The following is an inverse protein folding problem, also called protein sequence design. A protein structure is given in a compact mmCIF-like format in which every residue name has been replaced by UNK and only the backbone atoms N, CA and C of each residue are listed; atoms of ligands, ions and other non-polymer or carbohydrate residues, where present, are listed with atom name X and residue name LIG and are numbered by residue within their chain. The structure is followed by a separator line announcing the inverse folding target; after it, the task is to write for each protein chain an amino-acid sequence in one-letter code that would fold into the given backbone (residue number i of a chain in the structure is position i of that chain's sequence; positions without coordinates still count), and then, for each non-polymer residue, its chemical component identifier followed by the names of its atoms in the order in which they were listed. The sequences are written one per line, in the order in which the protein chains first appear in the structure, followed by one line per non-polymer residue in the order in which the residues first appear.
data_IF_490112919309
#
_entry.id   IF_490112919309
#
_cell.length_a   1.000
_cell.length_b   1.000
_cell.length_c   1.000
_cell.angle_alpha   90.00
_cell.angle_beta   90.00
_cell.angle_gamma   90.00
#
_symmetry.space_group_name_H-M   'P 1'
#
loop_
_entity.id
_entity.type
_entity.pdbx_description
1 polymer ?
#
# COMPACT_ATOMS: atom_id res chain seq x y z
N UNK A 1 30.08 79.72 34.04
CA UNK A 1 29.19 78.69 32.55
C UNK A 1 30.23 77.77 32.36
N UNK A 2 30.61 76.25 33.21
CA UNK A 2 31.38 75.34 33.03
C UNK A 2 30.76 74.11 32.10
N UNK A 3 30.90 73.99 30.95
CA UNK A 3 30.76 73.02 30.29
C UNK A 3 31.43 71.91 30.58
N UNK A 4 31.55 70.98 31.24
CA UNK A 4 31.91 69.28 30.97
C UNK A 4 31.61 68.95 30.21
N UNK A 5 32.35 68.36 29.12
CA UNK A 5 32.27 67.36 28.15
C UNK A 5 32.70 66.36 28.61
N UNK A 6 31.81 65.07 28.89
CA UNK A 6 32.49 63.59 29.23
C UNK A 6 32.77 63.07 28.26
N UNK A 7 34.08 62.71 28.02
CA UNK A 7 34.43 62.18 27.19
C UNK A 7 34.28 60.37 27.68
N UNK A 8 33.32 59.51 27.17
CA UNK A 8 32.86 58.30 27.31
C UNK A 8 33.94 57.20 26.54
N UNK A 9 34.97 56.66 27.48
CA UNK A 9 35.61 55.55 26.51
C UNK A 9 34.86 54.20 26.52
N UNK A 10 34.37 54.09 25.47
CA UNK A 10 33.80 52.48 25.80
C UNK A 10 34.81 51.68 25.63
N UNK A 11 35.04 50.86 26.54
CA UNK A 11 36.03 49.80 26.56
C UNK A 11 35.78 48.41 25.26
N UNK A 12 36.33 49.07 24.04
CA UNK A 12 36.34 48.22 22.92
C UNK A 12 36.98 46.64 23.23
N UNK A 13 36.14 45.61 23.32
CA UNK A 13 36.47 44.13 24.02
C UNK A 13 37.17 43.70 22.99
N UNK A 14 38.09 43.45 23.16
CA UNK A 14 39.15 42.26 21.91
C UNK A 14 38.78 41.04 22.38
N UNK A 15 38.46 40.20 21.40
CA UNK A 15 37.86 39.30 21.51
C UNK A 15 38.31 38.49 20.13
N UNK A 16 39.05 37.20 20.46
CA UNK A 16 39.51 36.57 19.68
C UNK A 16 38.05 35.32 19.30
N UNK A 17 37.44 35.68 18.14
CA UNK A 17 36.56 35.22 17.93
C UNK A 17 36.49 33.58 16.46
N UNK A 18 37.14 33.10 17.22
CA UNK A 18 36.92 31.62 16.28
C UNK A 18 36.05 31.74 15.48
N UNK A 19 35.88 30.70 13.70
CA UNK A 19 35.03 30.58 13.25
C UNK A 19 34.16 29.65 13.94
N UNK A 20 34.52 28.17 14.62
CA UNK A 20 33.73 27.48 15.66
C UNK A 20 32.81 28.67 16.73
N UNK A 21 32.86 29.28 16.94
CA UNK A 21 31.97 29.93 17.77
C UNK A 21 31.11 31.11 16.99
N UNK A 22 31.27 31.20 15.68
CA UNK A 22 30.27 31.45 14.90
C UNK A 22 29.59 30.78 14.38
N UNK A 23 29.68 29.19 14.39
CA UNK A 23 28.75 28.10 13.83
C UNK A 23 27.68 27.85 14.56
N UNK A 24 26.40 27.53 14.13
CA UNK A 24 25.50 27.12 14.91
C UNK A 24 25.65 25.38 15.03
N UNK A 25 26.13 25.00 16.20
CA UNK A 25 26.18 24.12 16.65
C UNK A 25 24.59 22.64 16.17
N UNK A 26 24.31 22.92 15.36
CA UNK A 26 23.28 21.63 14.80
C UNK A 26 23.67 20.50 14.44
N UNK A 27 23.59 19.63 14.84
CA UNK A 27 23.39 17.86 14.51
C UNK A 27 23.76 17.98 12.70
N UNK A 28 23.35 18.37 12.04
CA UNK A 28 23.20 18.48 10.36
C UNK A 28 24.78 19.47 9.94
N UNK A 29 25.34 20.38 10.60
CA UNK A 29 26.23 20.91 10.24
C UNK A 29 27.68 20.77 11.10
N UNK A 30 29.28 20.49 10.53
CA UNK A 30 30.07 20.53 11.37
C UNK A 30 31.19 21.44 10.09
N UNK A 31 32.30 21.59 10.59
CA UNK A 31 33.32 22.22 9.91
C UNK A 31 35.06 21.48 10.28
N UNK A 32 35.32 20.94 9.40
CA UNK A 32 36.70 20.14 9.30
C UNK A 32 37.67 21.30 9.05
N UNK A 33 39.20 21.32 9.32
CA UNK A 33 40.04 22.03 9.32
C UNK A 33 40.69 20.47 8.45
N UNK A 34 41.54 20.74 7.11
CA UNK A 34 42.16 19.56 6.57
C UNK A 34 43.96 19.75 6.33
N UNK A 35 45.15 19.55 6.39
CA UNK A 35 46.06 19.88 6.51
C UNK A 35 46.58 20.75 5.35
N UNK A 36 45.56 20.98 4.54
CA UNK A 36 45.94 21.83 3.47
C UNK A 36 45.83 22.99 3.71
N UNK A 37 45.38 22.94 4.95
CA UNK A 37 45.25 24.63 5.52
C UNK A 37 43.86 25.23 5.90
N UNK A 38 42.88 24.35 4.66
CA UNK A 38 41.54 25.07 4.38
C UNK A 38 40.20 24.17 5.26
N UNK A 39 39.34 25.12 5.48
CA UNK A 39 37.97 24.93 6.03
C UNK A 39 37.46 24.38 5.05
N UNK A 40 36.50 23.16 5.71
CA UNK A 40 35.31 22.25 5.21
C UNK A 40 34.12 22.20 5.83
N UNK A 41 33.51 23.26 5.42
CA UNK A 41 31.87 22.89 5.72
C UNK A 41 30.90 21.93 5.44
N UNK A 42 30.50 21.01 6.20
CA UNK A 42 29.64 19.80 5.98
C UNK A 42 28.07 20.56 6.56
N UNK A 43 27.27 20.64 5.47
CA UNK A 43 25.97 20.14 5.89
C UNK A 43 24.85 18.56 5.46
N UNK A 44 24.01 18.70 6.29
CA UNK A 44 23.49 17.31 5.56
C UNK A 44 21.72 17.38 5.87
N UNK A 45 21.11 17.44 5.33
CA UNK A 45 19.23 17.35 5.40
C UNK A 45 18.88 16.56 4.55
N UNK A 46 17.72 15.81 4.73
CA UNK A 46 16.88 14.75 4.48
C UNK A 46 16.25 15.91 4.13
N UNK A 47 16.18 15.58 2.59
CA UNK A 47 15.17 16.67 1.42
C UNK A 47 14.09 16.15 1.09
N UNK A 48 13.74 14.98 0.68
CA UNK A 48 12.16 14.17 0.96
C UNK A 48 12.23 12.44 0.79
N UNK A 49 11.11 12.06 1.20
CA UNK A 49 10.45 10.64 0.77
C UNK A 49 9.37 10.34 0.38
N UNK A 50 9.12 9.31 -0.09
CA UNK A 50 8.10 9.17 -1.33
C UNK A 50 7.54 7.34 -0.09
N UNK A 51 6.26 7.21 -0.11
CA UNK A 51 6.22 6.14 0.43
C UNK A 51 5.22 5.42 -0.66
N UNK A 52 5.48 3.87 -1.26
CA UNK A 52 5.34 3.29 -2.59
C UNK A 52 3.95 3.60 -2.82
N UNK A 53 3.01 3.34 -1.59
CA UNK A 53 1.37 3.38 -1.54
C UNK A 53 0.88 4.28 -1.85
N UNK A 54 1.58 5.78 -2.11
CA UNK A 54 0.77 7.22 -2.46
C UNK A 54 0.84 6.65 -3.90
N UNK A 55 2.21 6.44 -5.22
CA UNK A 55 2.29 5.81 -6.64
C UNK A 55 0.87 4.47 -6.68
N UNK A 56 0.49 4.00 -5.48
CA UNK A 56 -0.16 2.44 -6.06
C UNK A 56 -1.07 1.96 -5.57
N UNK A 57 -2.39 1.85 -5.55
CA UNK A 57 -3.37 1.46 -4.78
C UNK A 57 -3.98 0.18 -5.45
N UNK A 58 -4.65 -1.11 -4.91
CA UNK A 58 -5.10 -2.12 -4.73
C UNK A 58 -6.84 -1.42 -5.31
N UNK A 59 -7.31 -1.94 -6.66
CA UNK A 59 -8.96 -1.41 -6.44
C UNK A 59 -9.90 -2.50 -5.70
N UNK A 60 -10.82 -1.72 -5.68
CA UNK A 60 -11.86 -2.79 -5.51
C UNK A 60 -12.45 -3.06 -6.13
N UNK A 61 -12.57 -4.16 -6.34
CA UNK A 61 -13.23 -5.39 -6.97
C UNK A 61 -14.64 -6.40 -6.68
N UNK A 62 -15.33 -6.40 -7.38
CA UNK A 62 -16.79 -7.39 -7.20
C UNK A 62 -16.83 -8.26 -8.57
N UNK A 63 -17.07 -9.70 -7.97
CA UNK A 63 -16.62 -10.77 -9.12
C UNK A 63 -18.26 -11.85 -8.77
N UNK A 64 -18.68 -11.13 -9.80
CA UNK A 64 -20.33 -12.29 -10.24
C UNK A 64 -20.08 -13.67 -10.59
N UNK A 65 -20.08 -14.41 -10.24
CA UNK A 65 -20.15 -15.62 -10.48
C UNK A 65 -21.66 -16.70 -10.30
N UNK A 66 -21.95 -17.31 -11.27
CA UNK A 66 -23.15 -17.61 -11.37
C UNK A 66 -22.99 -19.45 -12.26
N UNK A 67 -23.83 -20.17 -11.40
CA UNK A 67 -24.39 -21.30 -11.99
C UNK A 67 -25.54 -22.21 -11.51
N UNK A 68 -25.99 -22.85 -12.44
CA UNK A 68 -27.15 -23.91 -12.52
C UNK A 68 -27.66 -25.01 -11.39
N UNK A 69 -28.34 -24.53 -10.95
CA UNK A 69 -29.12 -25.40 -9.61
C UNK A 69 -29.33 -26.81 -10.28
N UNK A 70 -28.72 -27.55 -9.98
CA UNK A 70 -29.45 -29.12 -10.73
C UNK A 70 -29.60 -30.20 -9.68
N UNK A 71 -30.01 -30.72 -9.87
CA UNK A 71 -31.73 -30.90 -10.79
C UNK A 71 -32.61 -30.31 -10.16
N UNK A 72 -33.87 -29.82 -11.11
CA UNK A 72 -34.96 -28.57 -11.12
C UNK A 72 -35.84 -29.83 -10.91
N UNK A 73 -36.90 -29.40 -10.78
CA UNK A 73 -37.94 -29.69 -10.48
C UNK A 73 -38.77 -30.11 -8.61
N UNK A 74 -39.54 -31.12 -8.67
CA UNK A 74 -39.54 -31.55 -7.38
C UNK A 74 -38.58 -32.36 -7.21
N UNK A 75 -37.79 -32.38 -6.10
CA UNK A 75 -36.36 -32.90 -5.32
C UNK A 75 -37.18 -33.67 -4.50
N UNK A 76 -37.12 -35.02 -3.89
CA UNK A 76 -37.66 -35.90 -2.97
C UNK A 76 -36.86 -35.83 -1.46
N UNK A 77 -36.99 -36.01 -0.40
CA UNK A 77 -36.36 -35.98 0.44
C UNK A 77 -35.34 -37.20 0.25
N UNK A 78 -34.27 -36.37 1.17
CA UNK A 78 -32.93 -37.00 0.64
C UNK A 78 -32.40 -37.43 2.18
N UNK A 79 -31.61 -38.76 2.35
CA UNK A 79 -31.09 -39.28 3.39
C UNK A 79 -29.81 -38.74 3.84
N UNK A 80 -29.31 -38.08 2.61
CA UNK A 80 -27.45 -38.06 2.43
C UNK A 80 -27.56 -36.70 1.63
N UNK A 81 -26.38 -35.60 1.68
CA UNK A 81 -25.86 -34.55 1.27
C UNK A 81 -25.45 -35.14 -0.44
N UNK A 82 -25.80 -34.19 -1.45
CA UNK A 82 -25.89 -34.62 -2.87
C UNK A 82 -24.04 -34.14 -3.03
N UNK A 83 -23.17 -35.22 -3.81
CA UNK A 83 -22.27 -34.55 -4.39
C UNK A 83 -22.08 -33.46 -4.74
N UNK A 84 -20.70 -32.67 -4.30
CA UNK A 84 -20.72 -31.56 -4.54
C UNK A 84 -20.44 -31.37 -6.31
N UNK A 85 -21.24 -30.34 -7.09
CA UNK A 85 -20.94 -29.11 -8.04
C UNK A 85 -19.82 -28.02 -7.82
N UNK A 86 -19.13 -28.89 -8.59
CA UNK A 86 -17.23 -27.65 -8.76
C UNK A 86 -17.44 -27.00 -9.54
N UNK A 87 -17.09 -25.79 -9.49
CA UNK A 87 -16.78 -24.47 -10.77
C UNK A 87 -15.26 -24.06 -10.39
N UNK A 88 -14.51 -23.88 -11.53
CA UNK A 88 -13.43 -23.00 -11.63
C UNK A 88 -13.44 -21.53 -12.09
N UNK A 89 -13.10 -20.55 -11.79
CA UNK A 89 -13.08 -19.27 -12.61
C UNK A 89 -11.58 -18.36 -12.04
N UNK A 90 -11.49 -17.65 -12.88
CA UNK A 90 -10.17 -16.93 -13.26
C UNK A 90 -10.81 -15.10 -12.66
N UNK A 91 -10.22 -15.14 -11.55
CA UNK A 91 -10.25 -13.55 -11.33
C UNK A 91 -9.13 -12.83 -11.74
N UNK A 92 -9.71 -11.56 -12.20
CA UNK A 92 -8.87 -10.47 -12.57
C UNK A 92 -8.65 -8.83 -11.76
N UNK A 93 -7.89 -8.48 -11.13
CA UNK A 93 -7.90 -7.26 -10.87
C UNK A 93 -7.82 -6.39 -10.95
N UNK A 94 -7.83 -6.58 -12.86
CA UNK A 94 -7.91 -5.30 -13.92
C UNK A 94 -6.92 -3.94 -14.18
N UNK A 95 -6.35 -4.62 -13.69
CA UNK A 95 -5.21 -3.37 -13.68
C UNK A 95 -4.47 -3.32 -14.62
N UNK A 96 -3.67 -2.47 -15.44
CA UNK A 96 -3.69 -1.89 -16.05
C UNK A 96 -2.70 -0.69 -16.50
N UNK A 97 -1.97 -0.16 -16.84
CA UNK A 97 -0.43 -1.12 -17.19
C UNK A 97 -0.06 -2.29 -16.35
N UNK A 98 -0.01 -2.10 -15.40
CA UNK A 98 0.22 -2.91 -14.08
C UNK A 98 0.00 -4.34 -14.07
N UNK A 99 0.93 -4.95 -13.85
CA UNK A 99 0.75 -6.94 -14.13
C UNK A 99 1.91 -7.36 -12.79
N UNK A 100 0.82 -7.36 -11.88
CA UNK A 100 1.25 -8.10 -10.91
C UNK A 100 1.27 -9.63 -10.61
N UNK A 101 2.30 -10.53 -9.51
CA UNK A 101 2.52 -11.63 -9.77
C UNK A 101 2.65 -11.88 -8.44
N UNK A 102 2.81 -10.63 -7.19
CA UNK A 102 2.34 -11.15 -5.68
C UNK A 102 1.73 -10.40 -5.05
N UNK A 103 1.28 -10.67 -4.15
CA UNK A 103 0.79 -9.53 -3.38
C UNK A 103 0.68 -9.70 -1.55
N UNK A 104 1.32 -9.18 -0.53
CA UNK A 104 0.94 -9.75 0.33
C UNK A 104 0.53 -8.60 1.24
N UNK A 105 -0.56 -9.03 1.66
CA UNK A 105 -2.07 -8.09 2.22
C UNK A 105 -1.85 -7.25 3.83
N UNK A 106 -1.54 -6.47 4.05
CA UNK A 106 -1.81 -5.88 5.24
C UNK A 106 -2.84 -5.36 6.18
N UNK A 107 -3.97 -5.47 5.44
CA UNK A 107 -5.27 -5.30 5.58
C UNK A 107 -5.93 -5.70 3.99
N UNK A 108 -7.66 -6.15 4.40
CA UNK A 108 -8.64 -6.24 3.34
C UNK A 108 -9.41 -6.67 4.03
N UNK A 109 -10.69 -6.82 3.34
CA UNK A 109 -12.14 -7.42 3.49
C UNK A 109 -12.53 -8.53 2.04
N UNK A 110 -12.53 -9.71 2.06
CA UNK A 110 -13.45 -10.28 0.99
C UNK A 110 -15.07 -10.37 1.70
N UNK A 111 -15.64 -9.77 0.97
CA UNK A 111 -17.13 -9.44 1.60
C UNK A 111 -17.93 -10.80 0.26
N UNK A 112 -18.68 -11.39 0.83
CA UNK A 112 -19.76 -12.08 -0.16
C UNK A 112 -20.88 -12.26 -0.04
N UNK A 113 -22.20 -12.34 -1.07
CA UNK A 113 -23.25 -13.01 -1.11
C UNK A 113 -23.64 -13.91 -2.28
N UNK A 114 -24.73 -14.79 -1.14
CA UNK A 114 -24.96 -15.75 -2.06
C UNK A 114 -26.38 -16.08 -2.29
N UNK A 115 -26.94 -15.59 -3.00
CA UNK A 115 -28.26 -16.42 -3.24
C UNK A 115 -29.26 -16.69 -4.32
N UNK A 116 -29.94 -17.28 -4.34
CA UNK A 116 -30.93 -18.25 -5.16
C UNK A 116 -31.41 -17.09 -6.69
N UNK A 117 -31.19 -17.01 -8.04
CA UNK A 117 -32.32 -16.41 -8.97
C UNK A 117 -33.82 -16.24 -9.03
N UNK A 118 -34.16 -17.27 -8.37
CA UNK A 118 -35.12 -17.55 -8.11
C UNK A 118 -36.19 -18.33 -6.87
N UNK A 119 -37.20 -18.10 -6.49
CA UNK A 119 -37.65 -18.61 -5.41
C UNK A 119 -37.54 -20.27 -5.25
N UNK A 120 -37.62 -21.05 -4.40
CA UNK A 120 -37.99 -22.52 -3.97
C UNK A 120 -39.08 -22.70 -3.42
N UNK A 121 -39.69 -23.65 -3.25
CA UNK A 121 -40.85 -23.88 -2.54
C UNK A 121 -41.19 -25.00 -2.04
N UNK A 122 -41.15 -25.02 -0.67
CA UNK A 122 -41.14 -23.63 0.07
C UNK A 122 -40.07 -22.88 -0.09
N UNK A 123 -40.17 -21.33 0.37
CA UNK A 123 -39.32 -20.30 0.24
C UNK A 123 -38.18 -20.90 1.36
N UNK A 124 -37.02 -20.72 1.07
CA UNK A 124 -36.18 -21.20 1.86
C UNK A 124 -35.53 -22.64 1.79
N UNK A 125 -36.40 -23.57 1.79
CA UNK A 125 -36.66 -24.83 1.40
C UNK A 125 -35.55 -25.93 1.12
N UNK A 126 -34.55 -24.99 -0.03
CA UNK A 126 -33.81 -25.88 -0.46
C UNK A 126 -32.10 -25.41 0.49
N UNK A 127 -32.01 -26.66 1.43
CA UNK A 127 -30.60 -26.63 2.04
C UNK A 127 -28.86 -26.74 1.37
N UNK A 128 -28.59 -25.32 0.60
CA UNK A 128 -27.56 -25.08 0.25
C UNK A 128 -26.32 -25.44 1.10
N UNK A 129 -25.22 -25.88 1.20
CA UNK A 129 -23.87 -25.33 1.81
C UNK A 129 -23.05 -25.05 0.57
N UNK A 130 -22.34 -23.91 0.38
CA UNK A 130 -21.30 -23.17 -0.33
C UNK A 130 -19.62 -23.47 0.46
N UNK A 131 -18.76 -24.22 -0.29
CA UNK A 131 -17.81 -23.82 -0.12
C UNK A 131 -16.48 -23.20 -0.93
N UNK A 132 -16.04 -21.87 -1.12
CA UNK A 132 -15.09 -21.20 -1.24
C UNK A 132 -13.80 -21.55 -1.03
N UNK A 133 -12.97 -21.82 -1.81
CA UNK A 133 -11.56 -21.58 -1.92
C UNK A 133 -11.10 -21.07 -3.16
N UNK A 134 -10.20 -20.01 -2.19
CA UNK A 134 -9.13 -18.91 -3.13
C UNK A 134 -8.19 -19.78 -3.37
N UNK A 135 -7.72 -20.62 -4.30
CA UNK A 135 -6.09 -21.41 -4.37
C UNK A 135 -5.28 -20.65 -4.35
N UNK A 136 -4.98 -19.56 -5.14
CA UNK A 136 -3.91 -18.59 -4.98
C UNK A 136 -4.22 -17.58 -3.88
N UNK A 137 -4.53 -17.83 -3.22
CA UNK A 137 -4.24 -16.73 -2.00
C UNK A 137 -4.51 -17.75 -0.67
N UNK A 138 -3.17 -17.34 -0.62
CA UNK A 138 -2.52 -18.49 0.72
C UNK A 138 -2.67 -17.48 2.15
N UNK A 139 -2.23 -18.51 2.99
CA UNK A 139 -2.19 -17.36 4.53
C UNK A 139 -0.50 -17.46 4.87
N UNK A 140 0.14 -16.65 5.02
CA UNK A 140 1.75 -15.78 4.63
C UNK A 140 2.46 -17.15 6.02
N UNK A 141 1.94 -17.72 6.46
CA UNK A 141 2.37 -18.43 7.76
C UNK A 141 2.27 -20.09 7.55
N UNK A 142 0.64 -20.22 6.68
CA UNK A 142 0.70 -21.83 6.75
C UNK A 142 1.23 -22.49 5.66
N UNK A 143 0.90 -21.48 4.76
CA UNK A 143 0.64 -21.23 2.85
C UNK A 143 -0.38 -21.93 2.83
N UNK A 144 -1.57 -22.26 3.62
CA UNK A 144 -3.07 -23.09 3.59
C UNK A 144 -3.56 -21.65 2.12
N UNK A 145 -4.56 -22.43 1.86
CA UNK A 145 -5.52 -21.58 0.82
C UNK A 145 -6.45 -21.21 1.99
N UNK A 146 -6.92 -19.71 1.42
CA UNK A 146 -8.16 -19.37 2.16
C UNK A 146 -9.62 -19.87 1.79
N UNK A 147 -10.05 -21.17 2.79
CA UNK A 147 -11.24 -21.65 2.53
C UNK A 147 -12.03 -21.33 3.42
N UNK A 148 -13.52 -21.26 2.95
CA UNK A 148 -14.82 -21.18 4.24
C UNK A 148 -15.85 -21.60 3.56
N UNK A 149 -16.70 -22.01 4.73
CA UNK A 149 -18.31 -22.77 4.38
C UNK A 149 -19.14 -21.75 4.24
N UNK A 150 -20.05 -21.36 3.75
CA UNK A 150 -21.20 -20.82 3.83
C UNK A 150 -22.55 -21.43 3.60
N UNK A 151 -23.52 -20.60 3.65
CA UNK A 151 -25.37 -20.86 3.49
C UNK A 151 -25.73 -19.80 2.80
N UNK A 152 -26.61 -20.05 1.75
CA UNK A 152 -27.28 -18.80 1.43
C UNK A 152 -27.34 -17.73 2.41
N UNK A 153 -26.77 -16.06 1.49
CA UNK A 153 -27.09 -14.81 2.74
C UNK A 153 -25.62 -14.33 2.38
N UNK A 154 -25.26 -13.35 3.38
CA UNK A 154 -24.03 -12.72 2.99
C UNK A 154 -23.31 -12.97 4.44
N UNK A 155 -21.81 -12.19 4.02
CA UNK A 155 -20.67 -12.31 5.49
C UNK A 155 -19.15 -11.50 4.58
N UNK A 156 -18.36 -11.68 5.40
CA UNK A 156 -16.41 -11.03 5.05
C UNK A 156 -15.94 -12.06 6.19
N UNK A 157 -14.67 -11.99 5.24
CA UNK A 157 -13.68 -12.38 5.56
C UNK A 157 -12.39 -11.85 5.96
N UNK A 158 -11.40 -11.36 6.59
CA UNK A 158 -10.42 -10.59 6.77
C UNK A 158 -9.56 -11.16 6.05
N UNK A 159 -8.60 -10.22 5.23
CA UNK A 159 -7.69 -11.00 4.21
C UNK A 159 -6.21 -10.82 4.50
N UNK A 160 -6.36 -9.58 6.16
CA UNK A 160 -4.96 -9.74 6.61
C UNK A 160 -4.32 -10.17 6.79
N UNK A 161 -2.47 -10.46 6.51
CA UNK A 161 -1.59 -11.86 5.95
C UNK A 161 -1.73 -13.02 5.45
N UNK A 162 -2.81 -12.70 4.51
CA UNK A 162 -3.19 -13.45 3.47
C UNK A 162 -1.95 -12.94 1.88
N UNK A 163 -1.31 -13.56 1.29
CA UNK A 163 -0.17 -14.14 -0.01
C UNK A 163 -1.45 -14.07 -1.14
N UNK A 164 -1.58 -13.17 -1.82
CA UNK A 164 -2.56 -13.10 -3.35
C UNK A 164 -1.26 -13.70 -3.93
N UNK A 165 -1.22 -14.97 -5.28
CA UNK A 165 -0.34 -15.24 -6.11
C UNK A 165 -1.08 -15.03 -7.44
N UNK A 166 -0.48 -14.31 -8.45
CA UNK A 166 -1.20 -14.26 -9.87
C UNK A 166 -0.22 -14.39 -10.93
N UNK A 167 -0.87 -14.57 -11.63
CA UNK A 167 -0.59 -14.84 -13.20
C UNK A 167 -1.15 -13.39 -14.19
N UNK A 168 -0.18 -12.18 -14.09
CA UNK A 168 -0.65 -10.65 -14.49
C UNK A 168 -2.32 -10.57 -14.33
N UNK A 169 -1.54 -10.35 -13.07
CA UNK A 169 -3.11 -9.56 -12.08
C UNK A 169 -4.32 -10.88 -11.89
N UNK A 170 -4.14 -12.16 -11.94
CA UNK A 170 -4.70 -12.98 -12.14
C UNK A 170 -5.05 -13.92 -11.47
N UNK A 171 -6.15 -14.63 -10.33
CA UNK A 171 -5.71 -15.28 -9.69
C UNK A 171 -7.03 -16.64 -10.16
N UNK A 172 -6.96 -17.87 -9.02
CA UNK A 172 -8.27 -18.75 -9.30
C UNK A 172 -9.19 -18.83 -8.03
N UNK A 173 -10.29 -18.99 -8.17
CA UNK A 173 -11.18 -19.40 -6.90
C UNK A 173 -11.99 -20.85 -7.81
N UNK A 174 -12.18 -21.50 -6.63
CA UNK A 174 -13.13 -23.01 -6.71
C UNK A 174 -14.06 -22.55 -5.92
N UNK A 175 -15.26 -22.69 -6.26
CA UNK A 175 -16.61 -22.72 -5.65
C UNK A 175 -17.43 -23.93 -5.51
N UNK A 176 -17.29 -25.14 -4.34
CA UNK A 176 -18.47 -26.20 -4.61
C UNK A 176 -19.68 -26.15 -3.98
N UNK A 177 -20.69 -26.10 -4.79
CA UNK A 177 -21.94 -26.39 -4.06
C UNK A 177 -22.76 -27.86 -3.67
N UNK A 178 -23.29 -28.12 -2.55
CA UNK A 178 -23.46 -29.01 -2.10
C UNK A 178 -25.13 -28.85 -1.51
N UNK A 179 -25.66 -29.96 -1.97
CA UNK A 179 -27.47 -29.86 -1.81
C UNK A 179 -27.63 -30.92 -0.38
N UNK A 180 -28.01 -30.37 0.66
CA UNK A 180 -27.81 -30.80 1.70
C UNK A 180 -29.03 -31.82 2.04
N UNK A 181 -29.05 -32.91 2.66
CA UNK A 181 -29.64 -33.55 3.06
C UNK A 181 -31.29 -33.16 3.81
N UNK A 182 -32.19 -33.48 3.16
CA UNK A 182 -33.63 -32.94 3.30
C UNK A 182 -34.80 -33.82 4.08
N UNK A 183 -35.49 -33.49 5.02
CA UNK A 183 -36.69 -34.67 5.31
C UNK A 183 -38.16 -34.50 4.67
N UNK A 184 -37.80 -33.24 3.92
CA UNK A 184 -39.42 -33.33 3.14
C UNK A 184 -38.65 -32.60 1.47
N UNK A 185 -40.01 -32.82 0.50
CA UNK A 185 -39.67 -32.37 -0.91
C UNK A 185 -39.64 -30.77 -0.58
N UNK A 186 -38.55 -30.51 -1.94
CA UNK A 186 -38.79 -29.11 -2.49
C UNK A 186 -38.87 -29.18 -4.04
N UNK A 187 -39.59 -28.06 -4.12
CA UNK A 187 -39.45 -27.91 -5.68
C UNK A 187 -38.65 -26.61 -5.94
N UNK A 188 -38.03 -26.98 -7.19
CA UNK A 188 -36.53 -26.20 -7.77
C UNK A 188 -37.21 -25.50 -9.04
N UNK A 189 -37.15 -24.73 -9.44
CA UNK A 189 -37.55 -23.76 -10.30
C UNK A 189 -37.28 -24.42 -11.75
N UNK A 190 -37.17 -24.85 -12.98
CA UNK A 190 -36.14 -24.60 -13.90
C UNK A 190 -35.28 -23.36 -14.26
N UNK A 191 -33.69 -23.25 -14.40
CA UNK A 191 -33.62 -22.21 -14.55
C UNK A 191 -32.88 -21.46 -13.14
N UNK A 192 -33.32 -22.24 -12.25
CA UNK A 192 -32.38 -21.38 -10.61
C UNK A 192 -31.30 -21.19 -10.88
N UNK A 193 -30.53 -20.32 -10.69
CA UNK A 193 -29.08 -20.21 -10.58
C UNK A 193 -28.48 -20.03 -9.13
N UNK A 194 -27.61 -20.52 -8.79
CA UNK A 194 -26.84 -19.53 -7.77
C UNK A 194 -26.27 -18.70 -7.74
N UNK A 195 -26.43 -17.42 -7.31
CA UNK A 195 -25.64 -15.88 -7.69
C UNK A 195 -24.71 -16.02 -6.84
N UNK A 196 -23.55 -15.91 -6.84
CA UNK A 196 -22.67 -15.67 -6.17
C UNK A 196 -21.95 -14.00 -6.11
N UNK A 197 -21.75 -12.86 -5.42
CA UNK A 197 -20.52 -11.83 -5.37
C UNK A 197 -19.40 -11.82 -5.02
N UNK A 198 -18.41 -12.02 -4.86
CA UNK A 198 -17.41 -11.42 -4.22
C UNK A 198 -16.87 -10.43 -4.26
N UNK A 199 -16.36 -9.51 -2.80
CA UNK A 199 -15.83 -8.02 -3.21
C UNK A 199 -14.88 -8.05 -2.32
N UNK A 200 -13.47 -7.94 -3.24
CA UNK A 200 -12.50 -7.53 -2.62
C UNK A 200 -12.24 -5.97 -2.18
N UNK A 201 -12.56 -5.22 -1.21
CA UNK A 201 -12.61 -3.96 -0.39
C UNK A 201 -11.26 -3.80 0.71
N UNK A 202 -11.09 -2.32 0.61
CA UNK A 202 -9.87 -2.04 0.84
C UNK A 202 -8.94 -2.55 1.27
N UNK A 203 -8.12 -3.04 0.25
CA UNK A 203 -6.83 -3.80 0.21
C UNK A 203 -5.70 -2.84 0.70
N UNK A 204 -5.23 -2.94 1.53
CA UNK A 204 -3.53 -2.52 1.79
C UNK A 204 -2.80 -3.50 1.82
N UNK A 205 -1.60 -3.48 1.46
CA UNK A 205 -0.62 -4.42 1.08
C UNK A 205 0.82 -3.88 2.15
N UNK A 206 1.75 -4.61 2.15
CA UNK A 206 2.89 -4.69 3.08
C UNK A 206 3.78 -4.53 2.21
N UNK A 207 3.75 -5.69 1.16
CA UNK A 207 4.30 -5.61 0.01
C UNK A 207 3.78 -6.08 -1.30
N UNK A 208 3.91 -5.62 -2.62
CA UNK A 208 4.04 -6.43 -4.11
C UNK A 208 4.71 -6.52 -4.76
N UNK A 209 4.77 -7.30 -6.18
CA UNK A 209 5.89 -7.87 -6.98
C UNK A 209 5.08 -7.89 -8.04
N UNK A 210 5.83 -7.22 -9.54
CA UNK A 210 5.65 -7.30 -10.48
C UNK A 210 5.60 -5.54 -11.59
N UNK A 211 5.29 -5.76 -12.09
CA UNK A 211 5.69 -4.69 -12.91
C UNK A 211 4.40 -3.59 -13.15
N UNK A 212 4.82 -2.81 -12.10
CA UNK A 212 4.09 -1.63 -11.82
C UNK A 212 3.48 -0.31 -12.71
N UNK A 213 3.55 -0.49 -13.99
CA UNK A 213 4.07 0.51 -14.88
C UNK A 213 4.60 1.69 -14.92
N UNK A 214 5.02 2.22 -15.62
CA UNK A 214 5.84 3.73 -15.70
C UNK A 214 5.09 4.75 -14.74
N UNK A 215 5.07 4.55 -13.47
CA UNK A 215 4.91 5.66 -12.43
C UNK A 215 5.69 7.02 -12.13
N UNK A 216 5.26 8.05 -12.15
CA UNK A 216 5.71 9.19 -12.04
C UNK A 216 5.42 9.91 -11.09
N UNK A 217 6.25 10.74 -10.42
CA UNK A 217 5.74 11.28 -9.34
C UNK A 217 6.63 12.49 -9.20
N UNK A 218 5.93 13.68 -8.95
CA UNK A 218 6.88 15.07 -8.39
C UNK A 218 6.78 15.13 -7.67
N UNK A 219 8.18 15.16 -6.80
CA UNK A 219 8.33 16.25 -5.67
C UNK A 219 8.17 17.60 -5.50
N UNK A 220 7.30 18.20 -4.28
CA UNK A 220 6.88 19.49 -3.95
C UNK A 220 8.66 20.17 -3.98
N UNK A 221 8.95 21.45 -4.46
CA UNK A 221 10.08 22.48 -4.41
C UNK A 221 10.95 22.00 -3.25
N UNK A 222 11.91 21.79 -2.64
CA UNK A 222 12.81 21.88 -1.34
C UNK A 222 13.43 23.11 -1.63
N UNK A 223 13.38 23.56 -0.14
CA UNK A 223 14.50 24.59 0.32
C UNK A 223 15.46 24.33 0.83
N UNK A 224 16.55 24.34 1.25
CA UNK A 224 17.56 24.42 2.17
C UNK A 224 18.25 25.94 2.96
N UNK A 225 17.87 25.72 3.78
CA UNK A 225 18.38 27.08 4.25
C UNK A 225 19.56 26.50 4.88
N UNK A 226 21.04 27.26 4.68
CA UNK A 226 22.10 26.90 4.71
C UNK A 226 22.26 27.72 5.98
N UNK A 227 21.27 27.70 7.43
CA UNK A 227 21.72 27.83 8.58
C UNK A 227 23.17 28.05 9.28
N UNK A 228 24.37 28.11 8.72
CA UNK A 228 25.56 27.55 8.80
C UNK A 228 25.94 28.74 10.36
N UNK A 229 25.58 30.02 10.06
CA UNK A 229 26.33 30.94 10.62
C UNK A 229 24.87 31.70 11.90
N UNK A 230 25.33 31.75 13.18
CA UNK A 230 24.83 32.31 14.20
C UNK A 230 23.70 33.77 13.34
N UNK A 231 23.06 34.04 13.92
CA UNK A 231 22.45 35.31 13.83
C UNK A 231 22.86 36.32 13.94
N UNK A 232 24.01 36.72 14.12
CA UNK A 232 24.87 37.93 14.48
C UNK A 232 25.38 38.36 12.91
N UNK A 233 25.82 36.85 12.15
CA UNK A 233 26.12 36.77 10.98
C UNK A 233 25.28 37.15 9.73
N UNK A 234 24.17 37.16 9.63
CA UNK A 234 23.25 37.07 8.89
C UNK A 234 23.32 38.13 7.84
N UNK A 235 24.49 39.62 8.25
CA UNK A 235 25.18 40.38 6.72
C UNK A 235 26.08 40.26 6.78
N UNK A 236 26.85 39.28 6.94
CA UNK A 236 28.52 38.75 6.46
C UNK A 236 28.12 37.85 5.29
N UNK A 237 28.97 38.60 4.41
CA UNK A 237 29.06 38.03 2.41
C UNK A 237 29.63 36.35 2.98
N UNK A 238 29.65 35.37 2.57
CA UNK A 238 30.44 34.36 2.91
C UNK A 238 30.77 33.99 1.55
N UNK A 239 31.53 33.42 1.34
CA UNK A 239 31.56 33.10 -0.64
C UNK A 239 32.78 31.28 -0.04
N UNK A 240 32.45 30.70 -0.87
CA UNK A 240 32.60 29.16 -1.00
C UNK A 240 33.91 29.53 -1.90
N UNK A 241 34.93 28.58 -1.62
CA UNK A 241 35.61 28.54 -3.21
C UNK A 241 35.39 27.36 -4.16
N UNK A 242 35.13 26.40 -3.60
CA UNK A 242 34.62 25.35 -4.46
C UNK A 242 33.18 24.59 -4.00
N UNK A 243 32.16 25.33 -4.04
CA UNK A 243 30.69 24.66 -3.26
C UNK A 243 30.61 23.01 -4.29
N UNK A 244 30.21 22.22 -3.48
CA UNK A 244 30.30 20.97 -3.93
C UNK A 244 28.79 20.47 -3.70
N UNK A 245 27.65 19.78 -4.27
CA UNK A 245 26.79 19.25 -3.70
C UNK A 245 26.29 17.92 -4.02
N UNK A 246 26.59 17.17 -2.81
CA UNK A 246 26.22 15.80 -3.58
C UNK A 246 24.85 15.40 -2.84
N UNK A 247 24.19 14.38 -3.42
CA UNK A 247 22.71 14.05 -3.23
C UNK A 247 22.77 12.58 -3.32
N UNK A 248 22.38 12.33 -2.35
CA UNK A 248 21.92 10.80 -2.26
C UNK A 248 20.76 10.16 -2.31
N UNK A 249 20.53 9.34 -3.51
CA UNK A 249 18.88 8.84 -3.31
C UNK A 249 18.90 7.33 -2.92
N UNK A 250 18.30 6.99 -2.47
CA UNK A 250 18.31 5.70 -1.66
C UNK A 250 16.37 4.99 -2.39
N UNK A 251 16.52 3.74 -3.21
CA UNK A 251 15.59 3.22 -3.45
C UNK A 251 15.53 1.98 -2.26
N UNK A 252 14.27 1.79 -1.90
CA UNK A 252 14.10 1.16 -0.97
C UNK A 252 12.78 -0.13 -1.30
N UNK A 253 12.40 0.30 -2.65
CA UNK A 253 11.42 -0.19 -3.34
C UNK A 253 11.97 -1.53 -3.77
N UNK A 254 12.97 -1.71 -4.11
CA UNK A 254 13.44 -3.11 -5.04
C UNK A 254 13.09 -2.98 -6.41
N UNK A 255 12.58 -1.90 -6.90
CA UNK A 255 11.96 -1.21 -8.62
C UNK A 255 13.17 -0.13 -8.82
N UNK A 256 13.71 -0.50 -9.86
CA UNK A 256 14.23 0.97 -10.60
C UNK A 256 13.49 1.98 -10.40
N UNK A 257 14.19 3.15 -10.29
CA UNK A 257 13.73 4.45 -10.88
C UNK A 257 14.89 5.36 -11.10
N UNK A 258 13.94 5.89 -11.68
CA UNK A 258 15.18 7.44 -12.08
C UNK A 258 14.60 8.47 -11.48
N UNK A 259 15.64 8.70 -11.60
CA UNK A 259 15.43 11.16 -10.48
C UNK A 259 16.15 11.51 -11.86
N UNK A 260 14.68 12.62 -11.59
CA UNK A 260 15.46 14.03 -12.61
C UNK A 260 15.18 14.99 -12.33
N UNK A 261 16.29 15.65 -11.63
CA UNK A 261 16.31 17.40 -11.06
C UNK A 261 15.83 18.51 -12.23
N UNK A 262 14.49 18.73 -12.36
CA UNK A 262 14.42 19.82 -13.02
C UNK A 262 15.18 21.39 -12.71
N UNK A 263 15.58 21.81 -11.57
CA UNK A 263 16.15 23.10 -11.30
C UNK A 263 17.09 22.77 -10.15
N UNK A 264 17.84 23.10 -9.99
CA UNK A 264 18.85 23.93 -8.51
C UNK A 264 19.27 25.35 -8.99
N UNK A 265 18.85 26.02 -8.16
CA UNK A 265 19.20 27.31 -7.77
C UNK A 265 19.93 27.29 -6.19
N UNK A 266 20.79 28.29 -6.32
CA UNK A 266 21.58 28.99 -5.26
C UNK A 266 21.30 30.12 -4.84
#
# INVERSE_FOLDING_TARGET
SLTLTPSVALPVAFGDISLQDLISNKDSTYLRAYSDGLLYLYYSQKLASQDIRSLFTLPNNTYPISFSVQPSGTLPAQASDSPPVVITQTLDLNLSPEQLSEILLKSGTLNYTMALSAATNPANGLPIEVIVTLTDVVDKTTGAPLNFTTSLGTGSKPLQNYIIKMNKNKFNIQVSMILKKRTSSVFVQSNTKLNIQLGFNNMDFTYIKGFLGDQTTTLPTQSVDLTVFSSSLNKAKVSFAQPIIKMEVRNDYGVPCEVTFTKLEA
#
